data_IF_225830434906
#
_entry.id   IF_225830434906
#
_cell.length_a   1.000
_cell.length_b   1.000
_cell.length_c   1.000
_cell.angle_alpha   90.00
_cell.angle_beta   90.00
_cell.angle_gamma   90.00
#
_symmetry.space_group_name_H-M   'P 1'
#
loop_
_entity.id
_entity.type
_entity.pdbx_description
1 polymer ?
#
# COMPACT_ATOMS: atom_id res chain seq x y z
N UNK A 1 25.04 29.75 29.97
CA UNK A 1 24.94 28.97 28.98
C UNK A 1 23.58 28.46 28.68
N UNK A 2 23.22 29.02 28.13
CA UNK A 2 21.71 28.25 27.35
C UNK A 2 22.00 27.37 26.31
N UNK A 3 21.38 26.13 27.11
CA UNK A 3 21.49 24.80 25.99
C UNK A 3 20.65 24.87 24.94
N UNK A 4 21.10 25.00 23.68
CA UNK A 4 20.33 25.05 22.48
C UNK A 4 20.03 23.43 22.73
N UNK A 5 18.67 22.85 22.93
CA UNK A 5 17.87 21.53 22.49
C UNK A 5 17.86 21.76 20.99
N UNK A 6 18.65 21.22 20.20
CA UNK A 6 18.36 20.52 19.13
C UNK A 6 16.94 19.43 19.31
N UNK A 7 15.85 20.18 18.26
CA UNK A 7 14.83 19.58 18.22
C UNK A 7 15.39 18.56 17.24
N UNK A 8 15.64 16.94 17.61
CA UNK A 8 15.79 16.07 16.09
C UNK A 8 14.22 15.54 16.64
N UNK A 9 13.30 16.10 15.28
CA UNK A 9 12.29 15.08 15.02
C UNK A 9 13.32 13.68 14.91
N UNK A 10 12.82 12.65 15.51
CA UNK A 10 13.30 11.44 15.00
C UNK A 10 11.78 11.35 13.93
N UNK A 11 12.27 11.64 12.62
CA UNK A 11 11.33 11.07 11.92
C UNK A 11 10.85 9.42 11.83
N UNK A 12 9.53 9.37 11.89
CA UNK A 12 8.68 8.01 11.74
C UNK A 12 9.02 7.62 9.99
N UNK A 13 8.42 6.95 9.82
CA UNK A 13 8.83 6.10 8.36
C UNK A 13 7.41 6.86 7.53
N UNK A 14 7.53 8.27 7.97
CA UNK A 14 6.78 9.70 6.91
C UNK A 14 7.37 10.12 5.67
N UNK A 15 8.77 9.98 5.51
CA UNK A 15 9.21 9.88 4.21
C UNK A 15 10.51 8.66 4.06
N UNK A 16 10.92 8.93 2.89
CA UNK A 16 10.73 10.51 1.92
C UNK A 16 9.46 10.10 0.80
N UNK A 17 8.86 9.09 0.81
CA UNK A 17 7.72 9.19 0.40
C UNK A 17 6.58 10.03 1.08
N UNK A 18 5.41 10.71 0.50
CA UNK A 18 4.77 11.37 1.70
C UNK A 18 3.62 10.58 1.64
N UNK A 19 3.26 10.96 3.17
CA UNK A 19 1.83 10.35 3.29
C UNK A 19 0.32 10.80 2.87
N UNK A 20 -0.30 10.43 2.30
CA UNK A 20 -1.89 10.76 1.69
C UNK A 20 -2.89 10.95 3.06
N UNK A 21 -2.75 12.51 3.02
CA UNK A 21 -3.93 13.03 4.00
C UNK A 21 -4.94 13.21 3.22
N UNK A 22 -6.21 12.42 4.41
CA UNK A 22 -7.42 12.52 4.53
C UNK A 22 -7.99 13.76 4.10
N UNK A 23 -7.25 15.21 4.41
CA UNK A 23 -8.03 16.30 3.68
C UNK A 23 -8.36 16.44 2.39
N UNK A 24 -7.98 15.27 1.54
CA UNK A 24 -7.90 14.74 -0.25
C UNK A 24 -9.26 14.24 -0.62
N UNK A 25 -10.05 13.78 0.92
CA UNK A 25 -11.54 13.71 0.86
C UNK A 25 -12.50 14.67 1.10
N UNK A 26 -12.05 16.11 1.56
CA UNK A 26 -12.37 17.26 2.00
C UNK A 26 -12.73 17.27 3.43
N UNK A 27 -12.35 16.41 4.30
CA UNK A 27 -12.52 16.11 5.80
C UNK A 27 -11.37 17.03 6.48
N UNK A 28 -11.87 17.74 7.72
CA UNK A 28 -11.08 18.32 8.24
C UNK A 28 -10.12 17.65 9.80
N UNK A 29 -10.62 15.71 10.12
CA UNK A 29 -10.21 15.67 10.89
C UNK A 29 -10.08 15.73 12.32
N UNK A 30 -11.83 16.64 12.52
CA UNK A 30 -11.98 16.80 13.85
C UNK A 30 -12.60 15.77 14.58
N UNK A 31 -12.28 15.81 15.95
CA UNK A 31 -12.84 14.71 16.91
C UNK A 31 -14.56 14.72 16.84
N UNK A 32 -15.00 13.15 15.79
CA UNK A 32 -16.32 12.67 15.77
C UNK A 32 -16.88 13.34 14.63
N UNK A 33 -16.06 13.69 13.67
CA UNK A 33 -15.91 13.76 11.82
C UNK A 33 -16.20 12.34 11.76
N UNK A 34 -17.07 12.19 10.99
CA UNK A 34 -17.10 10.65 10.24
C UNK A 34 -17.49 10.91 8.67
N UNK A 35 -16.23 10.01 8.09
CA UNK A 35 -16.51 9.98 6.80
C UNK A 35 -17.92 9.52 5.88
N UNK A 36 -18.69 10.52 4.75
CA UNK A 36 -19.74 10.08 4.29
C UNK A 36 -19.59 8.53 4.29
N UNK A 37 -20.67 7.52 3.95
CA UNK A 37 -20.75 6.26 3.76
C UNK A 37 -20.33 5.85 2.43
N UNK A 38 -20.61 7.10 1.32
CA UNK A 38 -20.53 6.23 -0.20
C UNK A 38 -18.72 7.02 -0.54
N UNK A 39 -17.97 7.73 0.99
CA UNK A 39 -16.56 7.83 0.67
C UNK A 39 -15.78 6.92 1.91
N UNK A 40 -16.64 5.72 2.05
CA UNK A 40 -15.59 4.85 2.86
C UNK A 40 -14.67 4.24 2.46
N UNK A 41 -14.85 3.55 1.43
CA UNK A 41 -14.14 2.73 0.29
C UNK A 41 -12.64 3.84 0.06
N UNK A 42 -12.88 5.26 -0.13
CA UNK A 42 -11.88 5.89 -0.27
C UNK A 42 -11.19 6.12 0.46
N UNK A 43 -11.95 6.33 2.21
CA UNK A 43 -11.36 6.20 3.49
C UNK A 43 -10.35 5.46 3.96
N UNK A 44 -10.36 4.06 3.44
CA UNK A 44 -10.05 2.65 4.14
C UNK A 44 -9.18 2.35 3.06
N UNK A 45 -9.13 3.00 1.86
CA UNK A 45 -7.86 2.95 0.51
C UNK A 45 -6.84 3.84 1.05
N UNK A 46 -7.11 4.82 1.45
CA UNK A 46 -5.84 5.80 2.34
C UNK A 46 -5.14 5.04 3.77
N UNK A 47 -6.29 4.61 4.63
CA UNK A 47 -5.40 4.12 5.58
C UNK A 47 -4.27 2.61 4.89
N UNK A 48 -5.28 1.81 3.95
CA UNK A 48 -4.55 0.86 3.69
C UNK A 48 -2.87 1.60 2.85
N UNK A 49 -3.18 2.56 1.90
CA UNK A 49 -1.93 3.14 0.91
C UNK A 49 -0.60 3.81 2.13
N UNK A 50 -1.42 4.49 3.26
CA UNK A 50 -0.33 4.69 4.05
C UNK A 50 0.35 3.84 4.91
N UNK A 51 -0.34 2.44 5.45
CA UNK A 51 0.18 1.27 5.34
C UNK A 51 1.72 0.70 4.58
N UNK A 52 1.31 0.67 3.43
CA UNK A 52 2.12 0.64 2.35
C UNK A 52 3.40 1.78 1.95
N UNK A 53 2.91 3.15 2.64
CA UNK A 53 3.84 3.84 1.82
C UNK A 53 4.93 3.97 3.39
N UNK A 54 4.05 3.68 5.03
CA UNK A 54 5.16 3.59 5.78
C UNK A 54 6.02 2.51 5.82
N UNK A 55 5.81 1.50 4.88
CA UNK A 55 6.04 0.00 4.80
C UNK A 55 8.06 0.59 4.18
N UNK A 56 7.37 0.79 2.50
CA UNK A 56 8.59 1.48 1.71
C UNK A 56 9.40 2.45 2.15
N UNK A 57 8.90 3.40 2.84
CA UNK A 57 10.04 4.63 3.52
C UNK A 57 10.64 3.92 4.26
N UNK A 58 9.83 2.99 5.63
CA UNK A 58 11.25 2.08 6.60
C UNK A 58 12.16 1.16 5.87
N UNK A 59 11.65 0.18 4.43
CA UNK A 59 13.02 -0.47 3.38
C UNK A 59 13.75 0.39 3.19
N UNK A 60 13.33 2.09 2.37
CA UNK A 60 14.09 3.13 1.89
C UNK A 60 15.13 3.37 3.25
N UNK A 61 14.86 3.51 4.00
CA UNK A 61 15.81 4.33 5.19
C UNK A 61 16.42 2.87 5.13
N UNK A 62 16.50 2.02 5.66
CA UNK A 62 16.88 1.00 6.01
C UNK A 62 18.03 0.54 4.83
N UNK A 63 17.70 -0.09 4.13
CA UNK A 63 18.18 -0.63 3.21
C UNK A 63 19.95 -0.45 2.75
N UNK A 64 20.13 0.57 3.19
CA UNK A 64 22.34 1.03 3.18
C UNK A 64 22.50 0.13 4.23
N UNK A 65 21.91 0.76 5.79
CA UNK A 65 22.18 1.03 7.19
C UNK A 65 22.06 -0.09 7.86
N UNK A 66 21.49 -1.13 6.79
CA UNK A 66 21.44 -2.61 7.77
C UNK A 66 23.19 -3.21 7.24
N UNK A 67 23.50 -3.12 6.60
CA UNK A 67 24.53 -3.76 5.95
C UNK A 67 25.92 -3.22 7.08
N UNK A 68 26.00 -2.36 8.02
CA UNK A 68 26.24 -2.23 9.22
C UNK A 68 25.97 -3.56 10.04
N UNK A 69 25.48 -4.04 10.03
CA UNK A 69 24.91 -5.04 10.51
C UNK A 69 24.92 -6.53 9.78
N UNK A 70 25.37 -7.35 9.39
CA UNK A 70 25.45 -8.40 8.84
C UNK A 70 24.68 -9.61 9.08
N UNK A 71 24.23 -9.90 10.22
CA UNK A 71 23.64 -10.76 10.38
C UNK A 71 22.32 -10.41 10.95
N UNK A 72 21.85 -9.26 10.01
CA UNK A 72 20.48 -8.49 10.78
C UNK A 72 19.94 -8.62 8.81
N UNK A 73 20.89 -8.93 7.88
CA UNK A 73 20.45 -8.77 6.53
C UNK A 73 19.36 -9.86 6.40
N UNK A 74 19.23 -11.21 6.96
CA UNK A 74 18.13 -12.17 6.28
C UNK A 74 17.35 -11.64 6.75
N UNK A 75 17.03 -11.29 7.71
CA UNK A 75 15.68 -10.64 8.18
C UNK A 75 15.40 -9.71 8.02
N UNK A 76 16.13 -8.49 7.44
CA UNK A 76 15.29 -7.24 6.78
C UNK A 76 14.58 -8.26 5.49
N UNK A 77 15.55 -8.69 4.46
CA UNK A 77 15.08 -9.33 3.48
C UNK A 77 14.01 -9.69 3.11
N UNK A 78 13.44 -10.48 4.24
CA UNK A 78 12.61 -11.18 4.17
C UNK A 78 11.57 -10.22 4.76
N UNK A 79 11.81 -8.76 5.29
CA UNK A 79 10.70 -8.09 5.54
C UNK A 79 10.27 -7.24 4.60
N UNK A 80 11.33 -6.45 3.66
CA UNK A 80 11.40 -6.34 2.43
C UNK A 80 10.93 -6.88 1.66
N UNK A 81 10.52 -8.04 1.61
CA UNK A 81 10.04 -9.82 0.62
C UNK A 81 8.32 -9.35 0.78
N UNK A 82 8.29 -9.22 1.86
CA UNK A 82 6.88 -9.46 2.88
C UNK A 82 6.19 -7.82 2.35
N UNK A 83 7.14 -6.61 2.00
CA UNK A 83 6.22 -5.42 1.47
C UNK A 83 5.94 -5.71 0.05
N UNK A 84 6.63 -6.17 -0.55
CA UNK A 84 6.75 -6.71 -1.99
C UNK A 84 5.49 -7.03 -2.09
N UNK A 85 5.59 -8.52 -1.68
CA UNK A 85 4.87 -9.50 -1.40
C UNK A 85 2.71 -8.31 -1.58
N UNK A 86 2.69 -7.96 -0.39
CA UNK A 86 1.80 -6.91 0.14
C UNK A 86 1.40 -5.97 -1.30
N UNK A 87 2.40 -5.28 -1.21
CA UNK A 87 1.26 -4.89 -2.49
C UNK A 87 1.08 -4.77 -3.78
N UNK A 88 1.92 -5.98 -4.55
CA UNK A 88 1.38 -7.28 -5.43
C UNK A 88 -0.38 -7.49 -4.68
N UNK A 89 -0.36 -8.54 -3.77
CA UNK A 89 -1.66 -8.95 -3.65
C UNK A 89 -3.09 -7.90 -3.08
N UNK A 90 -2.20 -6.56 -2.73
CA UNK A 90 -3.37 -5.44 -2.77
C UNK A 90 -3.86 -5.27 -3.55
N UNK A 91 -2.89 -4.78 -5.30
CA UNK A 91 -3.56 -4.83 -6.39
C UNK A 91 -4.32 -5.87 -7.37
N UNK A 92 -3.69 -6.70 -7.17
CA UNK A 92 -4.26 -8.09 -7.71
C UNK A 92 -6.01 -8.39 -7.11
N UNK A 93 -6.17 -8.08 -5.28
CA UNK A 93 -7.07 -7.88 -5.30
C UNK A 93 -8.03 -7.01 -5.56
N UNK A 94 -7.96 -5.59 -6.11
CA UNK A 94 -8.38 -4.44 -6.79
C UNK A 94 -9.05 -5.35 -7.62
N UNK A 95 -8.02 -5.74 -8.47
CA UNK A 95 -7.95 -5.86 -9.88
C UNK A 95 -9.21 -6.96 -9.87
N UNK A 96 -8.99 -7.95 -9.38
CA UNK A 96 -9.97 -9.13 -9.00
C UNK A 96 -11.20 -9.51 -8.98
N UNK A 97 -11.43 -8.47 -7.41
CA UNK A 97 -12.49 -8.22 -6.50
C UNK A 97 -13.33 -7.01 -6.50
N UNK A 98 -12.59 -5.81 -6.66
CA UNK A 98 -12.99 -4.83 -6.03
C UNK A 98 -13.62 -4.03 -7.94
N UNK A 99 -12.63 -3.63 -8.58
CA UNK A 99 -12.92 -2.87 -9.67
C UNK A 99 -14.37 -3.91 -10.80
N UNK A 100 -14.38 -4.98 -10.66
CA UNK A 100 -15.51 -5.43 -11.97
C UNK A 100 -16.48 -5.38 -10.85
N UNK A 101 -16.99 -5.57 -9.58
CA UNK A 101 -18.06 -4.83 -9.22
C UNK A 101 -18.22 -3.73 -8.74
N UNK A 102 -17.48 -3.00 -8.74
CA UNK A 102 -17.57 -1.02 -9.41
C UNK A 102 -18.04 -1.25 -10.51
N UNK A 103 -17.87 -1.68 -11.38
CA UNK A 103 -17.89 -1.61 -13.14
C UNK A 103 -19.93 -2.12 -13.08
N UNK A 104 -19.70 -2.99 -12.47
CA UNK A 104 -21.38 -3.58 -12.49
C UNK A 104 -22.49 -3.06 -11.51
N UNK A 105 -21.95 -2.22 -10.50
CA UNK A 105 -22.55 -1.41 -9.31
C UNK A 105 -23.09 -0.08 -10.23
N UNK A 106 -22.03 0.67 -10.88
CA UNK A 106 -22.45 1.96 -11.15
C UNK A 106 -22.74 1.28 -12.75
N UNK A 107 -22.42 1.07 -13.66
CA UNK A 107 -23.07 0.54 -15.03
C UNK A 107 -21.87 1.24 -15.59
N UNK A 108 -20.96 1.62 -15.37
CA UNK A 108 -20.16 2.24 -16.33
C UNK A 108 -18.75 1.36 -16.15
N UNK A 109 -18.56 0.76 -17.38
CA UNK A 109 -17.35 0.28 -17.86
C UNK A 109 -16.00 0.89 -17.97
N UNK A 110 -14.84 0.78 -17.86
CA UNK A 110 -13.49 1.10 -17.79
C UNK A 110 -13.52 2.25 -16.72
N UNK A 111 -14.39 2.60 -15.65
CA UNK A 111 -14.69 3.31 -14.89
C UNK A 111 -13.15 3.24 -13.77
N UNK A 112 -12.55 1.88 -13.84
CA UNK A 112 -11.29 1.69 -13.00
C UNK A 112 -10.25 1.41 -14.30
N UNK A 113 -10.17 1.63 -15.68
CA UNK A 113 -8.93 1.26 -16.81
C UNK A 113 -7.83 2.39 -15.83
N UNK A 114 -8.23 3.42 -15.55
CA UNK A 114 -7.15 4.43 -15.47
C UNK A 114 -5.89 3.85 -14.33
N UNK A 115 -7.00 3.22 -13.14
CA UNK A 115 -6.22 2.29 -11.91
C UNK A 115 -5.32 1.58 -12.58
N UNK A 116 -6.01 0.14 -13.32
CA UNK A 116 -5.67 -0.42 -13.53
C UNK A 116 -4.05 -0.57 -14.94
N UNK A 117 -4.08 0.45 -15.63
CA UNK A 117 -2.85 1.16 -16.80
C UNK A 117 -1.85 2.03 -15.93
N UNK A 118 -1.91 2.42 -14.14
CA UNK A 118 -1.13 2.86 -12.89
C UNK A 118 -0.29 2.10 -12.78
N UNK A 119 -1.33 0.47 -12.50
CA UNK A 119 -0.65 -0.84 -11.75
C UNK A 119 0.56 -1.42 -12.86
N UNK A 120 -0.27 -1.53 -13.95
CA UNK A 120 1.20 -1.66 -15.28
C UNK A 120 2.33 -0.63 -15.28
N UNK A 121 2.34 0.92 -14.93
CA UNK A 121 3.19 1.75 -14.83
C UNK A 121 4.22 1.44 -13.90
N UNK A 122 4.15 1.01 -13.00
CA UNK A 122 5.13 0.25 -11.85
C UNK A 122 5.53 -1.25 -11.99
N UNK A 123 4.96 -1.54 -12.52
CA UNK A 123 4.66 -3.22 -11.94
C UNK A 123 6.53 -3.70 -12.37
N UNK A 124 6.72 -3.01 -13.19
CA UNK A 124 8.73 -3.51 -14.06
C UNK A 124 9.42 -3.14 -12.98
N UNK A 125 9.55 -2.18 -12.45
CA UNK A 125 10.21 -2.11 -10.95
C UNK A 125 10.26 -2.54 -10.01
N UNK A 126 8.92 -2.94 -9.05
CA UNK A 126 8.33 -3.65 -8.70
C UNK A 126 8.65 -5.21 -8.76
N UNK A 127 8.58 -5.79 -9.95
CA UNK A 127 9.76 -7.03 -10.35
C UNK A 127 11.47 -7.03 -10.23
N UNK A 128 11.61 -6.00 -10.65
CA UNK A 128 13.33 -6.09 -10.02
C UNK A 128 13.54 -5.62 -9.00
N UNK A 129 12.45 -4.99 -7.75
CA UNK A 129 12.53 -5.11 -6.12
C UNK A 129 12.45 -6.52 -5.71
N UNK A 130 11.53 -7.42 -6.07
CA UNK A 130 11.28 -8.37 -5.75
C UNK A 130 12.78 -9.52 -5.96
N UNK A 131 13.29 -9.58 -7.68
CA UNK A 131 14.02 -10.20 -8.18
C UNK A 131 15.35 -10.07 -7.19
N UNK A 132 15.83 -8.66 -6.97
CA UNK A 132 17.02 -7.95 -5.94
C UNK A 132 16.82 -9.30 -4.82
N UNK A 133 16.11 -8.74 -4.39
CA UNK A 133 15.29 -9.49 -2.81
C UNK A 133 15.92 -11.19 -2.53
N UNK A 134 15.19 -11.85 -3.62
CA UNK A 134 14.80 -13.15 -4.06
C UNK A 134 16.30 -13.36 -3.86
N UNK A 135 17.03 -13.31 -4.77
CA UNK A 135 18.21 -13.64 -5.98
C UNK A 135 19.24 -13.29 -4.06
N UNK A 136 18.89 -12.64 -3.38
CA UNK A 136 19.80 -12.85 -2.31
C UNK A 136 19.14 -13.62 -1.09
N UNK A 137 18.35 -13.74 -1.37
CA UNK A 137 17.62 -15.07 -0.12
C UNK A 137 18.33 -16.13 -0.36
N UNK A 138 17.92 -16.51 -1.00
CA UNK A 138 18.51 -17.85 -2.29
C UNK A 138 19.76 -17.83 -2.06
N UNK A 139 20.85 -17.00 -2.17
CA UNK A 139 21.91 -17.08 -2.31
C UNK A 139 22.14 -16.99 -3.67
N UNK A 140 22.02 -16.69 -4.63
CA UNK A 140 22.52 -16.70 -6.33
C UNK A 140 23.19 -15.29 -6.16
N UNK A 141 22.67 -14.48 -5.66
CA UNK A 141 23.19 -13.09 -5.22
C UNK A 141 23.66 -12.47 -4.03
N UNK A 142 24.04 -11.05 -4.21
CA UNK A 142 24.62 -10.91 -2.71
C UNK A 142 23.71 -9.32 -2.01
N UNK A 143 22.87 -9.35 -1.70
CA UNK A 143 22.22 -8.44 -1.33
C UNK A 143 23.28 -6.76 -1.10
N UNK A 144 22.77 -6.24 -1.85
CA UNK A 144 23.21 -4.75 -1.59
C UNK A 144 22.40 -3.11 -2.00
N UNK A 145 22.21 -2.55 -0.71
CA UNK A 145 21.39 -1.68 -0.14
C UNK A 145 21.62 -0.13 -0.90
N UNK A 146 22.59 -0.26 -1.42
CA UNK A 146 22.27 0.80 -2.79
C UNK A 146 22.05 0.62 -3.96
N UNK A 147 21.96 -0.29 -4.46
CA UNK A 147 21.27 -1.34 -5.59
C UNK A 147 19.74 -1.07 -5.11
N UNK A 148 19.51 -1.86 -4.15
CA UNK A 148 17.92 -1.96 -3.54
C UNK A 148 17.40 -0.49 -3.89
N UNK A 149 17.85 0.32 -3.04
CA UNK A 149 17.85 2.17 -3.02
C UNK A 149 17.14 2.60 -4.33
N UNK A 150 18.13 1.83 -5.83
CA UNK A 150 17.86 2.58 -6.37
C UNK A 150 16.79 1.76 -7.03
N UNK A 151 16.97 0.90 -7.08
CA UNK A 151 15.25 -0.01 -7.78
C UNK A 151 14.23 1.13 -7.07
N UNK A 152 13.93 1.21 -5.87
CA UNK A 152 13.16 2.27 -5.17
C UNK A 152 13.26 3.27 -5.38
N UNK A 153 13.98 4.49 -5.65
CA UNK A 153 13.76 5.33 -6.77
C UNK A 153 13.10 5.46 -8.50
N UNK A 154 13.54 4.31 -8.77
CA UNK A 154 12.88 3.96 -9.92
C UNK A 154 11.42 3.74 -9.94
N UNK A 155 10.63 3.02 -9.15
CA UNK A 155 9.14 3.39 -9.17
C UNK A 155 8.43 3.61 -8.48
N UNK A 156 8.83 4.15 -7.23
CA UNK A 156 8.14 4.94 -6.31
C UNK A 156 7.52 6.38 -6.33
N UNK A 157 8.27 7.14 -7.21
CA UNK A 157 7.32 8.08 -7.63
C UNK A 157 6.25 8.04 -8.71
N UNK A 158 6.06 6.90 -9.37
CA UNK A 158 5.08 5.97 -10.17
C UNK A 158 4.00 5.48 -9.52
N UNK A 159 4.57 4.78 -8.44
CA UNK A 159 3.25 4.01 -7.51
C UNK A 159 2.88 5.09 -6.35
N UNK A 160 3.74 5.71 -5.66
CA UNK A 160 3.07 7.27 -4.80
C UNK A 160 2.22 8.26 -5.90
N UNK A 161 1.77 8.13 -6.96
CA UNK A 161 1.18 9.15 -7.98
C UNK A 161 -0.12 8.00 -7.80
N UNK A 162 -0.10 6.68 -8.27
CA UNK A 162 -1.31 5.71 -8.66
C UNK A 162 -2.17 5.71 -7.02
N UNK A 163 -1.32 5.51 -6.34
CA UNK A 163 -1.88 5.38 -4.47
C UNK A 163 -3.47 6.62 -4.38
N UNK A 164 -2.71 8.00 -4.72
CA UNK A 164 -3.44 9.45 -4.83
C UNK A 164 -4.49 9.28 -6.23
N UNK A 165 -4.42 9.10 -7.01
CA UNK A 165 -5.08 9.05 -8.27
C UNK A 165 -6.56 8.16 -7.51
N UNK A 166 -5.47 7.17 -7.21
CA UNK A 166 -7.33 6.31 -6.95
C UNK A 166 -8.06 7.06 -5.92
N UNK A 167 -7.22 7.39 -4.87
CA UNK A 167 -8.50 8.09 -3.99
C UNK A 167 -9.39 9.24 -4.80
N UNK A 168 -8.80 9.88 -5.60
CA UNK A 168 -9.56 10.86 -6.49
C UNK A 168 -10.28 10.14 -7.34
N UNK A 169 -10.05 8.89 -8.04
CA UNK A 169 -11.09 8.05 -8.64
C UNK A 169 -12.45 7.47 -7.86
N UNK A 170 -12.09 7.21 -6.54
CA UNK A 170 -13.29 6.85 -5.79
C UNK A 170 -13.39 8.03 -5.19
N UNK A 171 -13.22 9.02 -4.91
CA UNK A 171 -13.63 10.34 -4.25
C UNK A 171 -14.91 10.98 -6.01
N UNK A 172 -14.19 10.23 -6.90
CA UNK A 172 -15.75 10.87 -7.32
C UNK A 172 -16.89 9.73 -7.75
N UNK A 173 -16.80 8.96 -7.20
CA UNK A 173 -18.27 8.25 -7.04
C UNK A 173 -18.81 8.96 -6.11
N UNK A 174 -19.30 10.00 -5.53
CA UNK A 174 -20.29 10.67 -5.26
C UNK A 174 -21.44 10.61 -6.09
N UNK A 175 -21.36 10.92 -7.37
CA UNK A 175 -22.19 10.64 -8.42
C UNK A 175 -23.01 9.11 -7.83
N UNK A 176 -22.83 8.17 -7.56
CA UNK A 176 -23.25 6.97 -6.99
C UNK A 176 -23.84 6.63 -5.86
N UNK A 177 -23.78 7.80 -4.89
CA UNK A 177 -24.02 7.46 -3.59
C UNK A 177 -25.22 6.40 -3.73
N UNK A 178 -26.15 6.66 -4.36
CA UNK A 178 -27.13 5.98 -3.92
C UNK A 178 -26.92 4.70 -4.55
N UNK A 179 -26.55 3.93 -5.42
CA UNK A 179 -26.48 2.55 -6.25
C UNK A 179 -26.26 1.49 -5.64
N UNK A 180 -25.94 1.42 -4.18
CA UNK A 180 -25.74 0.44 -3.31
C UNK A 180 -25.14 1.41 -1.78
N UNK A 181 -25.29 -0.09 -0.68
CA UNK A 181 -24.56 0.61 0.69
C UNK A 181 -23.35 0.20 0.46
N UNK A 182 -22.56 1.37 -0.16
CA UNK A 182 -21.13 1.51 0.15
C UNK A 182 -20.51 0.77 0.79
N UNK A 183 -20.84 1.57 2.78
CA UNK A 183 -19.95 0.85 3.29
C UNK A 183 -20.36 -0.96 3.57
N UNK A 184 -21.57 -1.07 3.52
CA UNK A 184 -21.70 -2.75 3.51
C UNK A 184 -20.80 -3.59 2.42
N UNK A 185 -21.27 -3.16 0.67
CA UNK A 185 -20.59 -3.88 0.05
C UNK A 185 -18.83 -3.66 0.24
N UNK A 186 -18.15 -2.77 0.40
CA UNK A 186 -16.90 -2.69 0.93
C UNK A 186 -16.37 -3.45 1.72
N UNK A 187 -17.00 -3.78 2.56
CA UNK A 187 -16.75 -4.83 3.87
C UNK A 187 -17.26 -6.31 3.81
N UNK A 188 -17.94 -6.54 2.43
CA UNK A 188 -18.90 -8.05 2.18
C UNK A 188 -17.61 -8.30 1.47
N UNK A 189 -17.12 -7.56 0.24
CA UNK A 189 -16.23 -7.41 -0.96
C UNK A 189 -15.11 -8.11 -0.19
N UNK A 190 -14.33 -7.12 0.72
CA UNK A 190 -13.17 -7.49 1.48
C UNK A 190 -13.20 -8.53 2.10
N UNK A 191 -14.03 -9.14 2.81
CA UNK A 191 -14.43 -10.33 3.14
C UNK A 191 -14.52 -11.80 2.30
N UNK A 192 -14.97 -11.40 0.98
CA UNK A 192 -15.17 -12.25 0.24
C UNK A 192 -13.19 -12.69 -0.46
N UNK A 193 -13.05 -11.02 -0.98
CA UNK A 193 -11.65 -11.66 -1.40
C UNK A 193 -10.97 -12.33 -0.16
N UNK A 194 -10.60 -11.99 1.45
CA UNK A 194 -10.15 -12.94 2.41
C UNK A 194 -10.12 -14.50 2.40
N UNK A 195 -12.05 -14.62 2.09
CA UNK A 195 -12.34 -16.19 2.29
C UNK A 195 -11.59 -16.92 1.10
N UNK A 196 -11.12 -16.21 0.15
CA UNK A 196 -10.97 -16.74 -1.49
C UNK A 196 -8.96 -17.24 -1.40
N UNK A 197 -8.37 -16.34 -0.38
CA UNK A 197 -7.17 -16.14 -0.24
C UNK A 197 -6.79 -16.72 0.79
N UNK A 198 -7.63 -17.36 1.69
CA UNK A 198 -7.08 -17.79 2.85
C UNK A 198 -7.08 -19.90 2.35
N UNK A 199 -5.79 -20.52 2.42
CA UNK A 199 -6.13 -22.06 2.20
C UNK A 199 -5.91 -22.53 3.51
N UNK A 200 -6.58 -24.04 3.35
CA UNK A 200 -6.58 -24.47 4.21
C UNK A 200 -5.18 -25.08 5.39
N UNK A 201 -3.69 -24.58 5.30
CA UNK A 201 -3.08 -24.60 6.02
C UNK A 201 -2.24 -23.48 6.75
N UNK A 202 -3.46 -22.66 7.44
CA UNK A 202 -2.96 -21.68 8.24
C UNK A 202 -2.16 -20.81 7.44
N UNK A 203 -2.09 -19.21 7.85
CA UNK A 203 -1.08 -18.25 7.72
C UNK A 203 0.07 -19.01 6.53
N UNK A 204 0.47 -18.85 5.48
CA UNK A 204 1.17 -18.42 3.94
C UNK A 204 1.67 -17.40 4.39
N UNK A 205 2.65 -16.80 4.13
CA UNK A 205 2.93 -15.42 4.09
C UNK A 205 3.07 -15.37 2.52
N UNK A 206 1.77 -15.70 1.95
CA UNK A 206 1.87 -15.56 0.70
C UNK A 206 0.62 -14.96 0.73
N UNK A 207 -0.10 -14.71 1.92
CA UNK A 207 -1.56 -13.95 1.83
C UNK A 207 -1.64 -12.87 2.90
N UNK A 208 -1.46 -11.27 2.84
CA UNK A 208 -1.29 -10.17 3.31
C UNK A 208 -2.87 -9.84 3.31
N UNK A 209 -3.63 -9.80 4.95
CA UNK A 209 -3.91 -8.36 5.72
C UNK A 209 -4.77 -9.17 6.64
N UNK A 210 -4.33 -9.04 7.72
CA UNK A 210 -4.56 -9.47 9.06
C UNK A 210 -5.13 -8.25 9.99
N UNK A 211 -6.79 -8.08 10.38
CA UNK A 211 -7.46 -7.75 10.88
C UNK A 211 -7.06 -6.55 11.85
N UNK A 212 -8.16 -5.20 11.45
CA UNK A 212 -8.18 -4.64 12.77
C UNK A 212 -9.37 -4.63 12.78
N UNK A 213 -10.17 -5.26 13.63
CA UNK A 213 -11.04 -4.71 14.38
C UNK A 213 -10.86 -5.40 16.17
N UNK A 214 -11.34 -5.17 16.91
CA UNK A 214 -11.10 -4.64 18.36
C UNK A 214 -10.12 -4.05 18.83
N UNK A 215 -9.97 -3.35 18.87
CA UNK A 215 -9.28 -2.76 20.05
C UNK A 215 -9.09 -1.19 20.10
#
# INVERSE_FOLDING_TARGET
MTSTETNSSRPWADGPFELISIASLGYKCQPGETVAPYHSMAAEMITVHNCLIRGINSVYLQCINVERSPASIPAFIRYANAWGHILHEHHQTEEKWFFPEIEAITGEKGIMDVNVEQHHAFEEGLKEYNAHLESAEIGTGTYDGAKLKSIIDSFMPVLRQHLQDEIFTLKAFDKYQDKTDWTKWTKDTASKAIKATQTADGMSFQDSFVYMNEF
#
